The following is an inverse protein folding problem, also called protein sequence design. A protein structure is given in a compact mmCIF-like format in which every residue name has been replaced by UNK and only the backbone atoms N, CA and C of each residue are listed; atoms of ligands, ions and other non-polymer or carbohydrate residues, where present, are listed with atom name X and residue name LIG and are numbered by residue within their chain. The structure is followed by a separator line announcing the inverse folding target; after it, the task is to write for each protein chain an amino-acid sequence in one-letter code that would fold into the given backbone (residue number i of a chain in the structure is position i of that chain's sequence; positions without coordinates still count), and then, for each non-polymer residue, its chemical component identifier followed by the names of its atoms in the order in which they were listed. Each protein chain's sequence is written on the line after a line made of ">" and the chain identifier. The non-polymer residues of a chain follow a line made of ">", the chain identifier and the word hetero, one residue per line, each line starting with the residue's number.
data_IF_291400637782
#
_entry.id   IF_291400637782
#
_cell.length_a   1.000
_cell.length_b   1.000
_cell.length_c   1.000
_cell.angle_alpha   90.00
_cell.angle_beta   90.00
_cell.angle_gamma   90.00
#
_symmetry.space_group_name_H-M   'P 1'
#
loop_
_entity.id
_entity.type
_entity.pdbx_description
1 polymer ?
#
# COMPACT_ATOMS: atom_id res chain seq x y z
N UNK A 1 -11.35 8.25 -18.46
CA UNK A 1 -10.71 9.73 -18.54
C UNK A 1 -9.87 9.42 -19.30
N UNK A 2 -9.39 10.22 -20.48
CA UNK A 2 -7.94 9.93 -20.92
C UNK A 2 -6.91 10.78 -20.39
N UNK A 3 -6.08 10.31 -20.28
CA UNK A 3 -4.63 10.58 -19.59
C UNK A 3 -3.69 11.72 -20.37
N UNK A 4 -3.89 11.83 -21.67
CA UNK A 4 -3.50 12.71 -22.42
C UNK A 4 -3.78 13.67 -22.65
N UNK A 5 -3.33 15.07 -22.47
CA UNK A 5 -3.32 16.46 -22.72
C UNK A 5 -2.71 16.60 -24.08
N UNK A 6 -3.93 17.54 -24.88
CA UNK A 6 -3.77 17.70 -26.27
C UNK A 6 -3.92 19.53 -25.83
N UNK A 7 -2.85 20.56 -26.76
CA UNK A 7 -2.85 21.67 -26.89
C UNK A 7 -3.13 21.72 -28.16
N UNK A 8 -4.83 22.26 -28.21
CA UNK A 8 -5.19 22.52 -29.27
C UNK A 8 -4.55 23.73 -30.14
N UNK A 9 -3.95 24.76 -29.94
CA UNK A 9 -3.47 26.12 -30.22
C UNK A 9 -2.40 25.34 -31.13
N UNK A 10 -1.34 24.55 -30.29
CA UNK A 10 -0.34 24.10 -31.03
C UNK A 10 -0.51 23.11 -31.85
N UNK A 11 -1.80 22.21 -31.80
CA UNK A 11 -1.64 21.23 -33.23
C UNK A 11 -1.78 21.78 -34.34
N UNK A 12 -0.91 20.97 -35.54
CA UNK A 12 -0.91 21.02 -36.62
C UNK A 12 -1.75 20.36 -37.23
N UNK A 13 -2.96 19.44 -36.77
CA UNK A 13 -3.22 18.47 -37.63
C UNK A 13 -2.51 17.40 -38.77
N UNK A 14 -1.37 17.20 -37.86
CA UNK A 14 -0.49 16.35 -38.95
C UNK A 14 -0.74 14.98 -39.04
N UNK A 15 -1.72 14.25 -37.92
CA UNK A 15 -1.87 13.06 -37.65
C UNK A 15 -0.72 12.04 -37.39
N UNK A 16 0.47 12.51 -37.37
CA UNK A 16 1.60 11.29 -36.63
C UNK A 16 0.94 10.60 -35.72
N UNK A 17 0.77 11.40 -34.54
CA UNK A 17 0.14 10.91 -33.30
C UNK A 17 -1.01 9.55 -33.42
N UNK A 18 -2.20 9.50 -34.63
CA UNK A 18 -3.08 8.75 -35.04
C UNK A 18 -2.45 7.61 -35.02
N UNK A 19 -1.30 7.16 -36.23
CA UNK A 19 -0.46 6.32 -36.84
C UNK A 19 0.45 6.05 -35.85
N UNK A 20 0.86 6.44 -34.92
CA UNK A 20 1.52 6.21 -33.80
C UNK A 20 0.76 6.03 -32.73
N UNK A 21 -0.27 5.72 -32.44
CA UNK A 21 -1.29 4.69 -31.59
C UNK A 21 -0.88 3.33 -31.45
N UNK A 22 -0.99 2.55 -30.52
CA UNK A 22 -0.99 1.04 -30.98
C UNK A 22 -2.12 0.41 -30.56
N UNK A 23 -3.01 1.50 -30.17
CA UNK A 23 -4.35 0.88 -29.21
C UNK A 23 -5.42 2.20 -30.41
N UNK A 24 -5.43 2.83 -30.92
CA UNK A 24 -6.31 3.34 -32.02
C UNK A 24 -6.91 4.54 -31.25
N UNK A 25 -6.56 4.81 -30.31
CA UNK A 25 -7.30 5.55 -29.29
C UNK A 25 -7.30 7.47 -29.33
N UNK A 26 -6.70 7.76 -30.99
CA UNK A 26 -6.23 9.16 -31.50
C UNK A 26 -6.99 8.94 -32.72
N UNK A 27 -7.98 10.27 -33.21
CA UNK A 27 -8.35 10.57 -34.34
C UNK A 27 -8.51 12.18 -34.40
N UNK A 28 -8.41 12.68 -35.60
CA UNK A 28 -8.63 13.98 -35.86
C UNK A 28 -9.74 14.04 -35.70
N UNK A 29 -10.60 15.41 -35.44
CA UNK A 29 -11.70 16.18 -35.37
C UNK A 29 -12.16 16.61 -36.53
N UNK A 30 -13.39 17.68 -36.76
CA UNK A 30 -13.91 18.39 -37.92
C UNK A 30 -13.14 19.79 -38.04
N UNK A 31 -12.06 19.69 -36.56
CA UNK A 31 -11.44 21.06 -37.43
C UNK A 31 -9.97 20.48 -37.44
N UNK A 32 -9.76 19.33 -37.54
CA UNK A 32 -8.29 18.47 -38.12
C UNK A 32 -7.49 18.69 -36.55
N UNK A 33 -8.07 18.98 -35.74
CA UNK A 33 -7.40 18.57 -34.12
C UNK A 33 -7.43 17.41 -33.68
N UNK A 34 -6.20 17.02 -33.02
CA UNK A 34 -5.86 15.62 -32.64
C UNK A 34 -7.09 15.38 -31.34
N UNK A 35 -8.11 14.16 -31.04
CA UNK A 35 -8.68 14.26 -29.93
C UNK A 35 -8.55 12.59 -29.27
N UNK A 36 -8.20 12.54 -28.12
CA UNK A 36 -7.92 11.05 -27.64
C UNK A 36 -9.26 10.71 -26.62
N UNK A 37 -9.64 9.11 -27.28
CA UNK A 37 -10.82 8.51 -26.25
C UNK A 37 -10.54 8.43 -25.11
N UNK A 38 -11.16 7.53 -23.97
CA UNK A 38 -11.20 7.09 -22.81
C UNK A 38 -10.34 5.35 -23.03
N UNK A 39 -9.88 5.08 -24.00
CA UNK A 39 -9.46 3.89 -24.21
C UNK A 39 -7.98 4.13 -23.79
N UNK A 40 -7.23 5.66 -24.01
CA UNK A 40 -5.62 5.71 -23.91
C UNK A 40 -5.28 5.28 -22.66
N UNK A 41 -4.07 4.25 -22.81
CA UNK A 41 -3.58 3.86 -22.08
C UNK A 41 -2.00 4.77 -21.36
N UNK A 42 -2.15 6.19 -21.73
CA UNK A 42 -0.88 6.84 -21.43
C UNK A 42 0.64 6.31 -21.67
N UNK A 43 0.54 5.27 -22.55
CA UNK A 43 1.83 5.20 -23.06
C UNK A 43 3.03 5.83 -23.59
N UNK A 44 2.52 7.09 -23.86
CA UNK A 44 3.88 8.12 -24.46
C UNK A 44 4.16 8.28 -25.80
N UNK A 45 3.64 7.10 -26.90
CA UNK A 45 4.08 7.13 -28.09
C UNK A 45 3.96 8.25 -29.24
N UNK A 46 2.25 8.70 -28.36
CA UNK A 46 1.82 10.20 -29.51
C UNK A 46 3.10 11.14 -29.50
N UNK A 47 3.87 11.22 -27.78
CA UNK A 47 4.22 12.20 -27.26
C UNK A 47 5.52 12.73 -28.49
N UNK A 48 6.58 10.91 -28.83
CA UNK A 48 7.71 11.57 -29.47
C UNK A 48 7.94 11.98 -31.07
N UNK A 49 6.03 11.21 -31.72
CA UNK A 49 5.94 11.50 -32.90
C UNK A 49 5.35 13.02 -33.22
N UNK A 50 4.87 13.80 -32.29
CA UNK A 50 4.37 15.32 -32.45
C UNK A 50 5.77 15.95 -33.15
N UNK A 51 5.49 16.25 -34.20
CA UNK A 51 6.78 17.50 -34.23
C UNK A 51 6.58 18.68 -33.87
N UNK A 52 5.62 19.11 -33.65
CA UNK A 52 5.18 20.23 -32.78
C UNK A 52 4.82 20.35 -31.30
N UNK A 53 5.13 19.08 -29.99
CA UNK A 53 5.11 19.08 -29.22
C UNK A 53 3.41 19.24 -28.53
N UNK A 54 3.01 19.59 -28.97
CA UNK A 54 1.46 19.61 -28.51
C UNK A 54 0.73 18.54 -27.98
N UNK A 55 1.28 17.68 -27.92
CA UNK A 55 0.72 16.14 -26.77
C UNK A 55 1.24 16.28 -25.31
N UNK A 56 1.15 16.27 -24.54
CA UNK A 56 1.99 15.96 -22.87
C UNK A 56 0.93 15.19 -22.10
N UNK A 57 1.93 14.59 -21.02
CA UNK A 57 0.83 13.88 -20.17
C UNK A 57 1.33 14.80 -18.98
N UNK A 58 -0.11 14.62 -17.66
CA UNK A 58 -0.11 15.42 -16.85
C UNK A 58 1.43 15.09 -16.08
N UNK A 59 1.27 15.93 -15.92
CA UNK A 59 2.67 15.63 -14.67
C UNK A 59 2.38 14.60 -13.32
N UNK A 60 3.01 13.40 -13.70
CA UNK A 60 2.83 13.28 -11.87
C UNK A 60 3.73 14.09 -11.08
N UNK A 61 2.87 14.65 -10.17
CA UNK A 61 3.00 15.64 -9.03
C UNK A 61 4.19 14.65 -8.06
N UNK A 62 5.73 14.48 -8.23
CA UNK A 62 6.19 13.93 -7.13
C UNK A 62 5.47 14.39 -6.00
N UNK A 63 5.37 13.19 -5.35
CA UNK A 63 4.97 13.30 -4.01
C UNK A 63 5.38 13.80 -3.30
N UNK A 64 5.68 15.16 -2.63
CA UNK A 64 6.37 15.45 -1.59
C UNK A 64 6.37 14.38 -1.04
N UNK A 65 8.37 13.48 -0.60
CA UNK A 65 8.34 13.01 0.61
C UNK A 65 7.39 13.31 1.58
N UNK A 66 6.34 12.39 2.50
CA UNK A 66 6.27 13.05 3.65
C UNK A 66 7.28 12.88 4.59
N UNK A 67 7.71 13.80 5.73
CA UNK A 67 8.44 13.94 7.13
C UNK A 67 8.07 12.45 7.85
N UNK A 68 8.68 11.51 7.23
CA UNK A 68 8.50 9.84 7.94
C UNK A 68 9.49 10.25 9.00
N UNK A 69 9.96 11.06 9.71
CA UNK A 69 10.52 11.09 11.14
C UNK A 69 10.03 10.55 12.40
N UNK A 70 8.49 10.85 12.21
CA UNK A 70 7.31 10.79 13.33
C UNK A 70 7.00 9.31 13.18
N UNK A 71 7.36 8.67 12.14
CA UNK A 71 7.14 6.87 12.14
C UNK A 71 8.29 6.57 12.87
N UNK A 72 7.88 5.71 13.76
CA UNK A 72 8.87 5.04 14.85
C UNK A 72 8.14 3.52 15.21
N UNK A 73 8.70 2.23 15.19
CA UNK A 73 8.33 1.09 16.08
C UNK A 73 8.31 -0.19 14.86
N UNK A 74 7.72 -1.30 15.70
CA UNK A 74 7.77 -2.51 15.04
C UNK A 74 6.69 -3.23 15.50
N UNK A 75 5.63 -3.64 14.29
CA UNK A 75 3.99 -4.14 14.83
C UNK A 75 4.12 -4.91 14.10
N UNK A 76 3.54 -6.16 15.07
CA UNK A 76 2.83 -7.39 14.15
C UNK A 76 1.30 -7.47 14.78
N UNK A 77 1.17 -7.78 13.56
CA UNK A 77 -0.78 -7.97 13.38
C UNK A 77 -0.63 -9.73 13.86
N UNK A 78 -1.30 -9.99 14.94
CA UNK A 78 -1.85 -11.07 15.96
C UNK A 78 -3.01 -11.83 15.13
N UNK A 79 -2.82 -12.68 14.40
CA UNK A 79 -4.20 -13.54 13.64
C UNK A 79 -4.59 -14.63 15.07
N UNK A 80 -5.93 -14.24 14.70
CA UNK A 80 -6.78 -15.37 15.59
C UNK A 80 -7.71 -16.04 14.47
N UNK A 81 -7.95 -17.04 14.82
CA UNK A 81 -9.45 -18.05 14.33
C UNK A 81 -10.09 -18.53 15.42
N UNK A 82 -11.27 -18.67 15.90
CA UNK A 82 -12.27 -19.11 16.83
C UNK A 82 -11.73 -18.68 18.20
N UNK A 83 -11.38 -17.61 18.38
CA UNK A 83 -10.57 -17.23 19.82
C UNK A 83 -9.19 -17.79 20.01
N UNK A 84 -8.78 -18.26 18.93
CA UNK A 84 -7.12 -18.88 19.25
C UNK A 84 -6.00 -18.26 18.36
N UNK A 85 -4.99 -17.77 18.64
CA UNK A 85 -4.38 -17.22 18.05
C UNK A 85 -3.67 -18.55 16.99
N UNK A 86 -2.81 -18.40 15.64
CA UNK A 86 -2.46 -19.20 14.65
C UNK A 86 -1.00 -19.05 15.55
N UNK A 87 -0.36 -19.98 15.40
CA UNK A 87 0.89 -20.10 15.88
C UNK A 87 2.10 -19.17 14.69
N UNK A 88 1.44 -18.73 13.38
CA UNK A 88 2.40 -17.98 12.60
C UNK A 88 2.37 -16.48 13.38
N UNK A 89 1.79 -16.09 13.97
CA UNK A 89 1.75 -14.91 14.64
C UNK A 89 2.70 -14.74 15.58
N UNK A 90 3.27 -15.85 16.41
CA UNK A 90 4.47 -16.14 17.15
C UNK A 90 5.76 -16.30 16.55
N UNK A 91 5.64 -16.98 15.38
CA UNK A 91 6.74 -16.51 14.54
C UNK A 91 7.20 -15.19 14.01
N UNK A 92 6.06 -14.45 14.04
CA UNK A 92 6.21 -13.09 13.50
C UNK A 92 6.36 -12.26 14.33
N UNK A 93 5.90 -12.60 15.88
CA UNK A 93 6.52 -12.04 16.91
C UNK A 93 7.82 -12.05 17.22
N UNK A 94 8.41 -13.12 16.94
CA UNK A 94 9.93 -13.39 17.12
C UNK A 94 11.17 -12.91 16.02
N UNK A 95 10.24 -12.68 14.72
CA UNK A 95 11.41 -11.84 13.71
C UNK A 95 10.77 -10.24 13.98
N UNK A 96 9.41 -10.26 14.23
CA UNK A 96 9.55 -8.28 15.11
C UNK A 96 10.25 -8.37 15.77
N UNK A 97 10.64 -8.98 17.31
CA UNK A 97 11.42 -8.68 18.23
C UNK A 97 13.04 -8.62 18.04
N UNK A 98 13.26 -9.35 17.14
CA UNK A 98 14.72 -9.21 16.63
C UNK A 98 15.07 -7.77 15.77
N UNK A 99 13.83 -7.68 14.90
CA UNK A 99 14.02 -6.37 14.04
C UNK A 99 13.83 -4.79 15.33
N UNK A 100 13.25 -4.87 16.06
CA UNK A 100 12.72 -4.38 17.28
C UNK A 100 14.11 -3.79 17.79
N UNK A 101 14.75 -4.81 18.46
CA UNK A 101 15.80 -4.95 18.63
C UNK A 101 17.44 -4.10 18.40
N UNK A 102 17.42 -4.19 16.99
CA UNK A 102 18.07 -3.99 16.01
C UNK A 102 17.94 -2.35 16.09
N UNK A 103 16.78 -1.83 15.82
CA UNK A 103 16.26 -0.13 15.76
C UNK A 103 16.31 0.17 17.19
N UNK A 104 16.75 -0.80 18.38
CA UNK A 104 16.24 -0.32 19.34
C UNK A 104 14.96 0.73 19.89
N UNK A 105 13.72 -0.12 19.34
CA UNK A 105 12.47 0.16 19.52
C UNK A 105 11.62 -0.30 20.10
N UNK A 106 10.56 -0.45 20.25
CA UNK A 106 9.23 -1.05 20.75
C UNK A 106 8.60 -2.07 19.25
N UNK A 107 8.59 -3.32 20.21
CA UNK A 107 7.42 -4.25 19.73
C UNK A 107 6.26 -4.39 19.78
N UNK A 108 5.14 -3.42 18.82
CA UNK A 108 3.72 -3.61 19.54
C UNK A 108 3.24 -4.50 18.90
N UNK A 109 2.55 -5.99 19.48
CA UNK A 109 1.31 -6.57 19.07
C UNK A 109 -0.25 -6.06 18.77
N UNK A 110 -0.83 -6.19 17.85
CA UNK A 110 -2.30 -6.11 17.28
C UNK A 110 -2.98 -7.26 17.15
N UNK A 111 -4.17 -6.73 18.39
CA UNK A 111 -4.88 -8.41 18.40
C UNK A 111 -6.17 -7.57 18.60
N UNK A 112 -6.91 -8.31 17.12
CA UNK A 112 -8.34 -7.88 16.72
C UNK A 112 -9.20 -9.16 16.70
N UNK A 113 -10.39 -8.60 17.62
CA UNK A 113 -11.25 -9.75 17.69
C UNK A 113 -12.41 -9.94 18.77
N UNK A 114 -13.40 -10.69 18.87
CA UNK A 114 -13.93 -10.64 20.23
C UNK A 114 -13.73 -11.75 21.28
N UNK A 115 -14.31 -11.12 22.33
CA UNK A 115 -13.61 -12.02 23.78
C UNK A 115 -11.82 -12.56 23.38
N UNK A 116 -11.44 -11.24 23.35
CA UNK A 116 -9.35 -11.72 22.79
C UNK A 116 -8.77 -11.33 23.63
N UNK A 117 -9.04 -10.72 25.07
CA UNK A 117 -7.99 -10.13 25.77
C UNK A 117 -6.71 -11.23 26.43
N UNK A 118 -7.29 -12.87 26.54
CA UNK A 118 -5.97 -13.58 27.08
C UNK A 118 -5.07 -13.88 25.61
N UNK A 119 -5.48 -13.37 24.56
CA UNK A 119 -4.27 -13.25 23.60
C UNK A 119 -3.54 -12.31 23.55
N UNK A 120 -4.09 -11.09 24.10
CA UNK A 120 -3.49 -9.89 23.99
C UNK A 120 -2.26 -10.35 25.26
N UNK A 121 -2.42 -11.24 26.35
CA UNK A 121 -1.49 -11.71 27.30
C UNK A 121 -0.77 -12.46 26.94
N UNK A 122 -1.19 -13.41 25.98
CA UNK A 122 0.01 -14.31 25.13
C UNK A 122 0.70 -13.37 24.61
N UNK A 123 0.25 -12.29 23.96
CA UNK A 123 1.26 -11.80 22.64
C UNK A 123 2.23 -11.17 23.37
N UNK A 124 2.16 -10.65 25.59
CA UNK A 124 3.45 -9.94 25.71
C UNK A 124 3.97 -11.17 26.29
N UNK A 125 3.72 -12.14 26.23
CA UNK A 125 4.39 -13.81 27.16
C UNK A 125 5.68 -13.77 25.85
N UNK A 126 5.12 -14.05 24.56
CA UNK A 126 5.87 -13.68 23.83
C UNK A 126 6.95 -13.04 23.42
N UNK A 127 7.03 -11.78 23.54
CA UNK A 127 7.92 -11.07 23.88
C UNK A 127 7.25 -9.58 23.13
N UNK A 128 6.48 -9.52 22.91
CA UNK A 128 5.83 -7.73 22.43
C UNK A 128 5.79 -6.96 23.40
N UNK A 129 6.52 -5.71 23.53
CA UNK A 129 6.52 -4.59 24.81
C UNK A 129 5.11 -4.14 25.15
N UNK A 130 4.02 -4.39 23.95
CA UNK A 130 2.99 -3.38 23.68
C UNK A 130 1.87 -4.33 23.08
N UNK A 131 0.42 -4.16 23.88
CA UNK A 131 -0.52 -4.52 22.89
C UNK A 131 -2.07 -3.78 22.52
N UNK A 132 -1.75 -3.49 21.18
CA UNK A 132 -3.23 -2.90 21.05
C UNK A 132 -4.36 -3.99 20.79
N UNK A 133 -5.38 -3.52 21.86
CA UNK A 133 -6.45 -4.86 21.79
C UNK A 133 -8.15 -3.99 20.85
N UNK A 134 -8.07 -4.52 20.06
CA UNK A 134 -9.57 -4.33 19.90
C UNK A 134 -10.79 -5.17 20.02
N UNK A 135 -11.21 -5.68 21.26
CA UNK A 135 -12.33 -5.85 21.45
C UNK A 135 -13.72 -5.88 21.27
N UNK A 136 -14.03 -6.25 20.29
CA UNK A 136 -15.92 -6.26 19.49
C UNK A 136 -16.78 -7.20 19.01
N UNK A 137 -17.66 -7.54 19.65
CA UNK A 137 -18.77 -8.39 18.54
C UNK A 137 -18.32 -8.53 16.96
N UNK A 138 -18.39 -7.56 16.45
CA UNK A 138 -18.46 -7.28 14.53
C UNK A 138 -16.70 -8.16 14.39
N UNK A 139 -15.65 -8.15 15.28
CA UNK A 139 -14.44 -8.66 14.93
C UNK A 139 -14.65 -10.11 15.21
N UNK A 140 -15.60 -10.75 15.41
CA UNK A 140 -15.05 -11.89 15.88
C UNK A 140 -15.11 -13.60 15.06
N UNK A 141 -15.58 -12.84 13.14
CA UNK A 141 -15.32 -13.46 12.56
C UNK A 141 -14.27 -12.88 11.80
N UNK A 142 -13.45 -13.34 10.68
CA UNK A 142 -12.62 -12.79 10.01
C UNK A 142 -13.58 -12.15 8.81
N UNK A 143 -13.12 -10.45 8.80
CA UNK A 143 -13.41 -9.85 7.42
C UNK A 143 -12.58 -8.57 7.16
N UNK A 144 -12.01 -8.75 6.07
CA UNK A 144 -11.05 -8.00 5.40
C UNK A 144 -11.81 -6.88 5.97
N UNK A 145 -13.12 -5.23 5.75
CA UNK A 145 -12.76 -4.54 5.91
C UNK A 145 -13.17 -4.14 7.32
N UNK A 146 -13.61 -4.63 8.23
CA UNK A 146 -13.34 -3.82 9.27
C UNK A 146 -12.03 -4.15 10.23
N UNK A 147 -11.06 -5.32 9.99
CA UNK A 147 -10.29 -5.62 10.11
C UNK A 147 -9.16 -4.81 9.53
N UNK A 148 -9.18 -4.31 8.43
CA UNK A 148 -8.84 -3.16 7.83
C UNK A 148 -8.51 -1.60 8.40
N UNK A 149 -10.49 -1.68 8.16
CA UNK A 149 -10.26 -0.29 8.95
C UNK A 149 -9.73 0.14 10.36
N UNK A 150 -9.94 -1.31 10.93
CA UNK A 150 -9.03 -0.91 12.59
C UNK A 150 -8.00 -0.59 12.68
N UNK A 151 -7.06 -1.26 11.64
CA UNK A 151 -5.54 -1.15 11.61
C UNK A 151 -4.98 -0.37 10.61
N UNK A 152 -5.93 0.28 10.26
CA UNK A 152 -5.56 1.71 9.16
C UNK A 152 -5.38 3.26 10.00
N UNK A 153 -6.75 3.11 10.72
CA UNK A 153 -6.42 4.05 11.66
C UNK A 153 -6.34 4.08 12.93
N UNK A 154 -5.62 2.88 13.91
CA UNK A 154 -4.33 2.55 14.13
C UNK A 154 -2.98 3.27 13.90
N UNK A 155 -2.64 2.79 12.31
CA UNK A 155 -1.39 3.23 11.88
C UNK A 155 -1.45 4.68 11.50
N UNK A 156 -2.55 5.14 11.13
CA UNK A 156 -2.33 6.85 10.91
C UNK A 156 -1.64 7.26 12.05
N UNK A 157 -2.44 6.81 13.45
CA UNK A 157 -2.20 7.23 14.40
C UNK A 157 -1.40 7.22 14.89
N UNK A 158 -0.96 5.95 15.10
CA UNK A 158 0.67 5.77 16.15
C UNK A 158 1.58 5.40 14.60
N UNK A 159 1.62 5.54 13.89
CA UNK A 159 3.17 5.47 12.62
C UNK A 159 3.69 4.42 12.89
N UNK A 160 3.95 3.15 12.88
CA UNK A 160 4.76 2.49 13.02
C UNK A 160 5.40 2.46 11.88
N UNK A 161 6.63 2.28 12.41
CA UNK A 161 8.10 2.23 10.81
C UNK A 161 7.80 1.11 9.89
N UNK A 162 7.30 -0.27 10.79
CA UNK A 162 7.47 -1.90 10.25
C UNK A 162 5.78 -2.10 10.77
N UNK A 163 5.70 -2.99 9.77
CA UNK A 163 3.86 -3.33 10.19
C UNK A 163 4.19 -5.08 9.57
N UNK A 164 4.02 -5.69 10.12
CA UNK A 164 4.68 -7.74 9.91
C UNK A 164 2.96 -7.85 10.09
N UNK A 165 2.93 -9.04 8.84
CA UNK A 165 1.30 -9.81 8.98
C UNK A 165 2.34 -11.42 8.58
N UNK A 166 1.56 -12.38 8.81
CA UNK A 166 1.59 -13.59 8.89
C UNK A 166 1.35 -13.96 7.32
N UNK A 167 2.12 -14.73 6.65
CA UNK A 167 1.78 -15.12 5.13
C UNK A 167 0.37 -16.06 4.71
N UNK A 168 -0.35 -16.12 5.76
CA UNK A 168 -1.73 -16.61 5.44
C UNK A 168 -2.38 -16.38 4.24
N UNK A 169 -3.65 -17.17 4.36
CA UNK A 169 -4.51 -16.35 3.55
C UNK A 169 -5.41 -15.55 3.94
N UNK A 170 -5.12 -15.13 4.98
CA UNK A 170 -6.14 -14.19 6.22
C UNK A 170 -5.53 -12.91 5.69
N UNK A 171 -4.14 -12.93 6.15
CA UNK A 171 -2.75 -12.37 5.94
C UNK A 171 -2.56 -11.76 5.25
N UNK A 172 -2.22 -12.50 3.70
CA UNK A 172 -1.95 -11.82 2.19
C UNK A 172 -3.61 -11.00 2.33
N UNK A 173 -4.63 -11.33 2.14
CA UNK A 173 -5.87 -10.65 2.12
C UNK A 173 -5.79 -9.31 2.99
N UNK A 174 -5.36 -9.22 4.02
CA UNK A 174 -5.62 -7.96 4.85
C UNK A 174 -4.51 -7.12 4.50
N UNK A 175 -3.00 -7.46 4.59
CA UNK A 175 -1.96 -7.15 4.56
C UNK A 175 -2.45 -6.29 2.65
N UNK A 176 -2.88 -6.68 1.38
CA UNK A 176 -3.26 -6.08 0.26
C UNK A 176 -4.02 -5.18 0.30
N UNK A 177 -5.45 -4.98 1.76
CA UNK A 177 -6.14 -4.38 2.18
C UNK A 177 -5.52 -2.96 2.63
N UNK A 178 -4.94 -3.48 3.48
CA UNK A 178 -4.39 -1.95 4.30
C UNK A 178 -3.11 -1.52 3.90
N UNK A 179 -2.26 -1.58 3.09
CA UNK A 179 -1.20 -0.95 2.45
C UNK A 179 -2.09 -0.54 1.60
N UNK A 180 -2.97 -0.69 0.55
CA UNK A 180 -3.65 -0.15 -0.53
C UNK A 180 -4.21 1.29 0.23
N UNK A 181 -4.97 1.32 1.46
CA UNK A 181 -5.20 2.07 1.82
C UNK A 181 -4.80 3.33 2.43
N UNK A 182 -3.30 2.64 3.05
CA UNK A 182 -2.17 3.21 3.53
C UNK A 182 -1.51 3.84 2.31
N UNK A 183 -1.21 3.60 0.90
CA UNK A 183 -0.84 3.83 -0.42
C UNK A 183 0.92 3.68 0.20
N UNK A 184 1.03 2.69 0.94
CA UNK A 184 2.44 1.95 1.50
C UNK A 184 3.08 1.41 0.70
N UNK A 185 4.55 0.78 0.51
CA UNK A 185 4.83 -0.32 0.03
C UNK A 185 4.45 -1.92 0.57
N UNK A 186 4.37 -2.41 0.31
CA UNK A 186 3.94 -4.39 0.38
C UNK A 186 4.83 -5.31 -0.37
N UNK A 187 5.92 -6.15 0.39
CA UNK A 187 6.50 -7.02 0.30
C UNK A 187 6.02 -8.79 0.62
N UNK A 188 5.83 -9.60 -0.24
CA UNK A 188 4.63 -10.78 0.13
C UNK A 188 5.78 -11.97 0.23
N UNK A 189 5.58 -12.71 1.45
CA UNK A 189 5.91 -13.79 1.18
C UNK A 189 7.43 -14.00 1.30
N UNK A 190 7.91 -12.94 2.14
CA UNK A 190 9.21 -13.16 2.18
C UNK A 190 9.97 -14.00 3.18
N UNK A 191 11.03 -14.48 3.13
CA UNK A 191 11.98 -15.81 3.87
C UNK A 191 13.00 -15.22 4.84
N UNK A 192 13.41 -14.28 4.92
CA UNK A 192 13.97 -13.56 5.69
C UNK A 192 14.01 -11.41 5.70
N UNK A 193 14.23 -11.31 7.08
CA UNK A 193 13.81 -9.93 7.08
C UNK A 193 15.04 -9.31 7.86
N UNK A 194 15.86 -8.35 7.65
CA UNK A 194 16.91 -7.69 8.39
C UNK A 194 16.92 -5.96 8.12
N UNK A 195 17.96 -5.48 8.89
CA UNK A 195 17.83 -4.28 8.98
C UNK A 195 19.43 -3.84 8.46
N UNK A 196 20.20 -3.14 7.52
CA UNK A 196 21.37 -2.74 7.32
C UNK A 196 21.90 -2.03 8.64
N UNK A 197 23.05 -2.47 8.90
CA UNK A 197 23.34 -1.08 9.76
C UNK A 197 23.89 -0.04 9.07
N UNK A 198 23.23 0.82 9.58
CA UNK A 198 24.06 2.20 9.11
C UNK A 198 23.21 3.40 7.73
N UNK A 199 21.73 3.33 8.11
CA UNK A 199 21.07 4.34 7.03
C UNK A 199 19.91 4.97 7.27
N UNK A 200 19.93 5.41 8.95
CA UNK A 200 19.20 6.50 9.26
C UNK A 200 20.01 7.92 9.05
#
# INVERSE_FOLDING_TARGET
>A
MALLEINREECIGCGACVEACPFGSLRLDEENIAVVDETCTACGACISECPVEALSLPEVKKVEVEDISAYQGVWVWVEQFKGEAGSISWEMTGQGRKLADRLGTTLTACVLGHNVEHIAEEAIAYGADRVFLVDDPTLSVYRTDPYARCLVELVRKYKPEIFLLGASSRGRDLAGAVATQLYTGLTADCTGLDIEPDTN
#
